data_IF_496605124331
#
_entry.id   IF_496605124331
#
_cell.length_a   1.000
_cell.length_b   1.000
_cell.length_c   1.000
_cell.angle_alpha   90.00
_cell.angle_beta   90.00
_cell.angle_gamma   90.00
#
_symmetry.space_group_name_H-M   'P 1'
#
loop_
_entity.id
_entity.type
_entity.pdbx_description
1 polymer ?
#
# COMPACT_ATOMS: atom_id res chain seq x y z
N UNK A 1 -9.92 7.34 10.74
CA UNK A 1 -9.94 5.75 9.78
C UNK A 1 -8.66 5.74 9.22
N UNK A 2 -7.33 4.67 9.87
CA UNK A 2 -6.20 4.75 9.61
C UNK A 2 -6.11 3.47 8.59
N UNK A 3 -6.22 4.45 6.98
CA UNK A 3 -5.93 3.86 5.62
C UNK A 3 -4.91 2.63 5.86
N UNK A 4 -4.04 3.28 6.69
CA UNK A 4 -2.84 2.28 6.58
C UNK A 4 -2.62 1.16 7.21
N UNK A 5 -2.97 1.12 9.21
CA UNK A 5 -3.41 0.03 9.44
C UNK A 5 -4.12 -1.34 9.15
N UNK A 6 -5.34 -0.49 8.36
CA UNK A 6 -6.24 -1.33 7.46
C UNK A 6 -5.38 -2.12 6.36
N UNK A 7 -4.98 -1.53 5.75
CA UNK A 7 -3.65 -1.83 4.62
C UNK A 7 -2.68 -2.76 4.75
N UNK A 8 -2.39 -2.32 5.75
CA UNK A 8 -0.77 -3.52 6.68
C UNK A 8 -1.19 -4.60 6.73
N UNK A 9 -2.45 -4.60 7.44
CA UNK A 9 -3.37 -5.58 8.34
C UNK A 9 -4.06 -6.69 7.32
N UNK A 10 -4.28 -6.67 5.80
CA UNK A 10 -4.62 -6.86 4.86
C UNK A 10 -3.69 -7.73 4.29
N UNK A 11 -2.84 -6.82 3.73
CA UNK A 11 -1.47 -7.39 2.99
C UNK A 11 -0.81 -8.15 3.86
N UNK A 12 -0.56 -8.14 5.16
CA UNK A 12 0.08 -9.31 6.19
C UNK A 12 -0.94 -10.46 6.15
N UNK A 13 -2.16 -10.30 5.65
CA UNK A 13 -3.14 -11.43 5.27
C UNK A 13 -2.65 -12.31 4.16
N UNK A 14 -2.43 -11.64 3.77
CA UNK A 14 -2.55 -12.27 2.41
C UNK A 14 -3.91 -11.47 1.18
N UNK A 15 -4.41 -10.95 1.69
CA UNK A 15 -5.49 -10.53 1.27
C UNK A 15 -5.51 -9.68 -0.08
N UNK A 16 -4.47 -8.58 0.54
CA UNK A 16 -4.22 -7.33 -0.85
C UNK A 16 -3.10 -7.67 -1.31
N UNK A 17 -2.38 -7.72 -2.44
CA UNK A 17 -1.49 -7.35 -3.31
C UNK A 17 -1.10 -6.00 -3.42
N UNK A 18 0.38 -6.08 -3.64
CA UNK A 18 0.90 -4.70 -3.70
C UNK A 18 -0.10 -3.74 -5.11
N UNK A 19 -0.21 -4.22 -6.60
CA UNK A 19 -1.34 -3.43 -6.93
C UNK A 19 -2.65 -2.82 -6.58
N UNK A 20 -3.25 -3.49 -5.28
CA UNK A 20 -4.32 -3.42 -4.57
C UNK A 20 -3.75 -2.11 -3.50
N UNK A 21 -2.94 -2.01 -2.78
CA UNK A 21 -2.07 -0.81 -1.94
C UNK A 21 -1.54 0.18 -3.16
N UNK A 22 -1.65 0.03 -4.27
CA UNK A 22 -1.32 0.99 -5.28
C UNK A 22 -2.48 1.80 -5.26
N UNK A 23 -3.77 1.43 -5.65
CA UNK A 23 -4.93 1.93 -6.02
C UNK A 23 -5.30 2.90 -4.74
N UNK A 24 -5.29 1.99 -3.32
CA UNK A 24 -5.34 3.13 -2.32
C UNK A 24 -4.34 4.85 -2.29
N UNK A 25 -2.80 4.15 -3.10
CA UNK A 25 -2.53 5.69 -2.99
C UNK A 25 -2.61 6.36 -3.65
N UNK A 26 -3.08 5.98 -4.83
CA UNK A 26 -3.95 7.26 -6.27
C UNK A 26 -5.29 7.10 -5.88
N UNK A 27 -5.75 6.46 -4.79
CA UNK A 27 -7.08 7.13 -4.11
C UNK A 27 -7.00 8.68 -3.16
N UNK A 28 -5.68 8.67 -2.70
CA UNK A 28 -5.33 9.85 -1.67
C UNK A 28 -5.57 9.17 -0.34
N UNK A 29 -5.78 7.92 -0.34
CA UNK A 29 -5.66 7.34 1.29
C UNK A 29 -4.33 7.04 1.85
N UNK A 30 -3.19 6.87 1.20
CA UNK A 30 -2.38 6.65 1.97
C UNK A 30 -1.24 7.30 1.03
N UNK A 31 0.15 7.68 1.15
CA UNK A 31 1.23 8.01 0.84
C UNK A 31 2.38 6.91 -0.13
N UNK A 32 2.92 7.61 -0.81
CA UNK A 32 4.26 6.85 -1.17
C UNK A 32 4.91 6.07 -0.48
N UNK A 33 5.75 6.37 0.58
CA UNK A 33 5.91 6.10 2.10
C UNK A 33 5.19 5.24 2.89
N UNK A 34 3.97 4.93 3.07
CA UNK A 34 3.20 3.69 3.49
C UNK A 34 2.88 2.96 2.31
N UNK A 35 2.66 3.20 1.11
CA UNK A 35 2.85 2.14 0.25
C UNK A 35 3.86 1.04 0.58
N UNK A 36 5.45 1.80 0.33
CA UNK A 36 7.10 0.90 0.78
C UNK A 36 6.83 0.47 2.47
N UNK A 37 6.00 0.88 2.74
CA UNK A 37 6.41 0.50 4.33
C UNK A 37 5.51 -0.41 4.67
N UNK A 38 4.33 -0.95 3.54
CA UNK A 38 3.47 -1.94 3.10
C UNK A 38 3.89 -3.28 2.68
N UNK A 39 4.52 -3.15 1.38
CA UNK A 39 5.11 -3.68 0.42
C UNK A 39 6.26 -4.40 0.51
N UNK A 40 6.71 -3.23 1.12
CA UNK A 40 8.58 -3.25 1.08
C UNK A 40 9.12 -2.99 -0.74
N UNK A 41 8.33 -2.59 -1.14
CA UNK A 41 8.30 -2.20 -2.86
C UNK A 41 8.87 -0.74 -3.07
N UNK A 42 9.22 -0.03 -3.65
CA UNK A 42 9.10 1.33 -3.94
C UNK A 42 7.98 1.57 -5.12
N UNK A 43 7.70 2.58 -4.35
CA UNK A 43 5.85 3.03 -5.42
C UNK A 43 6.43 3.51 -6.53
N UNK A 44 7.34 4.04 -6.73
CA UNK A 44 8.41 4.50 -8.35
C UNK A 44 8.95 3.33 -9.43
N UNK A 45 8.29 2.43 -8.48
CA UNK A 45 8.47 0.95 -9.87
C UNK A 45 8.26 1.42 -11.52
N UNK A 46 8.74 2.20 -12.11
CA UNK A 46 9.06 2.51 -13.47
C UNK A 46 9.92 3.72 -13.79
N UNK A 47 11.56 2.95 -13.98
CA UNK A 47 12.73 3.49 -14.51
C UNK A 47 12.52 3.23 -15.69
#
# INVERSE_FOLDING_TARGET
>A
MDWYAILKRHYDAGRYDEADVRKFVAAGKINEEQYEAITAESYAGTA
#
